data_IF_606279811668
#
_entry.id   IF_606279811668
#
_cell.length_a   1.000
_cell.length_b   1.000
_cell.length_c   1.000
_cell.angle_alpha   90.00
_cell.angle_beta   90.00
_cell.angle_gamma   90.00
#
_symmetry.space_group_name_H-M   'P 1'
#
loop_
_entity.id
_entity.type
_entity.pdbx_description
1 polymer ?
#
# COMPACT_ATOMS: atom_id res chain seq x y z
N UNK A 1 -59.84 -27.16 -59.00
CA UNK A 1 -59.06 -28.04 -59.04
C UNK A 1 -57.26 -27.58 -58.85
N UNK A 2 -57.14 -29.03 -57.76
CA UNK A 2 -55.81 -29.12 -57.20
C UNK A 2 -54.82 -28.17 -56.98
N UNK A 3 -54.65 -27.84 -55.86
CA UNK A 3 -53.77 -28.22 -55.09
C UNK A 3 -52.10 -28.33 -54.93
N UNK A 4 -51.02 -27.96 -53.92
CA UNK A 4 -50.03 -28.64 -53.65
C UNK A 4 -49.79 -27.58 -52.06
N UNK A 5 -49.75 -28.24 -50.88
CA UNK A 5 -49.01 -27.73 -50.08
C UNK A 5 -47.74 -28.25 -50.40
N UNK A 6 -47.03 -27.19 -49.62
CA UNK A 6 -45.94 -27.11 -49.61
C UNK A 6 -45.03 -26.87 -47.83
N UNK A 7 -44.57 -27.68 -47.08
CA UNK A 7 -44.29 -27.70 -45.63
C UNK A 7 -43.01 -26.57 -45.61
N UNK A 8 -42.74 -25.61 -45.16
CA UNK A 8 -41.64 -24.95 -45.39
C UNK A 8 -41.30 -25.34 -43.26
N UNK A 9 -40.49 -25.79 -43.01
CA UNK A 9 -39.85 -26.49 -42.02
C UNK A 9 -38.73 -25.02 -41.28
N UNK A 10 -39.29 -24.55 -40.58
CA UNK A 10 -38.59 -23.61 -40.05
C UNK A 10 -37.58 -23.75 -38.68
N UNK A 11 -36.46 -24.19 -39.42
CA UNK A 11 -35.29 -24.41 -38.36
C UNK A 11 -34.84 -23.01 -37.71
N UNK A 12 -35.49 -23.02 -36.25
CA UNK A 12 -35.21 -22.04 -35.00
C UNK A 12 -33.70 -22.81 -34.34
N UNK A 13 -32.64 -21.73 -35.28
CA UNK A 13 -31.54 -21.83 -34.59
C UNK A 13 -31.41 -21.11 -33.03
N UNK A 14 -31.62 -21.88 -32.59
CA UNK A 14 -31.34 -21.24 -30.38
C UNK A 14 -29.77 -21.21 -30.44
N UNK A 15 -29.34 -19.63 -30.61
CA UNK A 15 -28.24 -18.94 -30.03
C UNK A 15 -28.40 -18.92 -28.67
N UNK A 16 -27.70 -20.20 -28.21
CA UNK A 16 -27.13 -20.18 -26.68
C UNK A 16 -26.56 -18.68 -26.51
N UNK A 17 -26.31 -17.62 -26.06
CA UNK A 17 -25.97 -16.76 -25.64
C UNK A 17 -25.87 -17.12 -24.86
N UNK A 18 -24.19 -17.21 -24.40
CA UNK A 18 -23.13 -17.56 -23.28
C UNK A 18 -23.00 -16.50 -22.79
N UNK A 19 -23.30 -16.12 -21.62
CA UNK A 19 -22.91 -14.91 -20.97
C UNK A 19 -21.36 -15.06 -20.73
N UNK A 20 -20.97 -13.70 -20.88
CA UNK A 20 -19.41 -14.05 -20.94
C UNK A 20 -19.84 -13.25 -19.52
N UNK A 21 -19.22 -13.95 -18.23
CA UNK A 21 -18.57 -13.47 -17.09
C UNK A 21 -17.38 -13.19 -16.93
N UNK A 22 -17.11 -11.87 -17.29
CA UNK A 22 -16.48 -10.56 -17.31
C UNK A 22 -16.24 -9.97 -16.06
N UNK A 23 -16.57 -10.52 -14.78
CA UNK A 23 -16.76 -10.15 -13.40
C UNK A 23 -15.19 -10.61 -13.12
N UNK A 24 -14.45 -9.90 -12.88
CA UNK A 24 -12.82 -9.90 -12.80
C UNK A 24 -13.31 -10.12 -10.95
N UNK A 25 -12.76 -11.06 -10.49
CA UNK A 25 -12.97 -11.30 -9.35
C UNK A 25 -12.12 -10.42 -8.58
N UNK A 26 -13.26 -9.68 -7.52
CA UNK A 26 -12.92 -8.67 -6.84
C UNK A 26 -11.81 -8.97 -5.94
N UNK A 27 -11.98 -10.51 -5.05
CA UNK A 27 -11.33 -10.69 -4.36
C UNK A 27 -10.32 -11.06 -4.81
N UNK A 28 -9.60 -11.23 -6.05
CA UNK A 28 -7.91 -11.49 -6.02
C UNK A 28 -7.39 -10.60 -6.47
N UNK A 29 -8.10 -8.99 -7.16
CA UNK A 29 -7.44 -7.99 -6.83
C UNK A 29 -6.88 -7.07 -5.48
N UNK A 30 -7.91 -7.36 -4.78
CA UNK A 30 -7.59 -6.82 -3.88
C UNK A 30 -6.86 -7.61 -2.70
N UNK A 31 -6.46 -8.89 -2.83
CA UNK A 31 -5.45 -9.94 -2.78
C UNK A 31 -3.99 -9.38 -3.57
N UNK A 32 -4.03 -9.39 -4.18
CA UNK A 32 -2.97 -8.58 -5.30
C UNK A 32 -2.50 -7.52 -4.75
N UNK A 33 -3.42 -6.39 -4.58
CA UNK A 33 -3.21 -5.06 -4.02
C UNK A 33 -2.84 -5.17 -2.16
N UNK A 34 -2.78 -5.69 -2.05
CA UNK A 34 -2.50 -6.21 -0.47
C UNK A 34 -1.05 -6.60 -0.24
N UNK A 35 -0.64 -7.37 -1.36
CA UNK A 35 0.99 -7.80 -1.41
C UNK A 35 1.49 -6.61 -1.75
N UNK A 36 1.14 -5.60 -3.02
CA UNK A 36 1.78 -4.79 -3.25
C UNK A 36 2.19 -3.42 -2.08
N UNK A 37 0.96 -3.26 -1.42
CA UNK A 37 1.07 -2.52 -0.10
C UNK A 37 1.90 -3.14 0.72
N UNK A 38 1.93 -4.05 1.07
CA UNK A 38 2.97 -5.30 1.92
C UNK A 38 4.64 -4.92 1.57
N UNK A 39 4.84 -4.97 0.33
CA UNK A 39 5.89 -4.84 -0.48
C UNK A 39 6.19 -3.11 -0.30
N UNK A 40 5.73 -2.64 -0.43
CA UNK A 40 5.84 -1.17 -0.38
C UNK A 40 5.87 -0.32 1.07
N UNK A 41 5.43 -1.70 2.48
CA UNK A 41 5.55 -0.98 3.21
C UNK A 41 7.11 -1.47 3.58
N UNK A 42 7.29 -2.77 3.43
CA UNK A 42 9.00 -3.12 3.55
C UNK A 42 10.06 -2.39 2.73
N UNK A 43 9.60 -2.16 1.31
CA UNK A 43 10.73 -1.00 0.44
C UNK A 43 11.06 0.41 1.54
N UNK A 44 9.84 0.67 2.13
CA UNK A 44 9.71 2.11 3.63
C UNK A 44 10.49 1.65 4.31
N UNK A 45 10.59 0.54 4.81
CA UNK A 45 11.32 0.12 5.75
C UNK A 45 13.30 0.24 5.33
N UNK A 46 13.26 -0.46 4.39
CA UNK A 46 14.63 -0.63 3.90
C UNK A 46 15.17 0.76 3.32
N UNK A 47 14.36 1.66 2.82
CA UNK A 47 14.60 3.22 2.34
C UNK A 47 15.33 3.57 3.71
N UNK A 48 14.21 3.64 4.72
CA UNK A 48 14.78 4.97 5.87
C UNK A 48 15.83 4.01 6.68
N UNK A 49 15.89 2.69 6.88
CA UNK A 49 17.08 2.48 6.91
C UNK A 49 19.05 2.67 6.24
N UNK A 50 18.65 2.85 5.04
CA UNK A 50 19.88 3.10 3.84
C UNK A 50 19.51 4.58 3.71
N UNK A 51 18.76 5.15 4.23
CA UNK A 51 18.61 6.91 3.95
C UNK A 51 18.84 6.81 2.37
N UNK A 52 17.52 6.11 1.54
CA UNK A 52 17.54 6.06 0.03
C UNK A 52 16.31 6.89 -0.04
N UNK A 53 17.03 8.38 -0.39
CA UNK A 53 16.00 9.17 -1.18
C UNK A 53 14.96 9.00 -2.01
N UNK A 54 15.54 8.73 -3.42
CA UNK A 54 15.11 8.13 -4.44
C UNK A 54 13.50 7.29 -3.70
N UNK A 55 14.11 6.03 -3.13
CA UNK A 55 13.07 5.42 -2.73
C UNK A 55 12.28 6.13 -1.51
N UNK A 56 12.70 6.89 -0.83
CA UNK A 56 11.54 7.92 -0.19
C UNK A 56 10.60 8.60 -0.71
N UNK A 57 11.14 8.94 -1.87
CA UNK A 57 10.46 10.06 -2.90
C UNK A 57 9.42 9.17 -3.68
N UNK A 58 9.56 8.33 -4.22
CA UNK A 58 8.73 7.53 -4.98
C UNK A 58 7.72 6.70 -4.08
N UNK A 59 7.77 6.97 -2.94
CA UNK A 59 6.93 5.67 -2.11
C UNK A 59 6.05 6.97 -1.09
N UNK A 60 6.21 7.74 -0.94
CA UNK A 60 6.00 8.88 -0.64
C UNK A 60 4.59 9.76 -1.91
N UNK A 61 3.63 10.36 -1.47
CA UNK A 61 2.61 11.19 -2.07
C UNK A 61 2.95 12.66 -1.73
N UNK A 62 2.62 13.41 -2.41
CA UNK A 62 3.23 14.65 -2.67
C UNK A 62 2.45 15.13 -1.27
N UNK A 63 0.82 14.99 -0.95
CA UNK A 63 -0.01 15.17 0.06
C UNK A 63 0.67 14.58 1.84
N UNK A 64 1.82 13.53 1.63
CA UNK A 64 1.56 12.81 3.14
C UNK A 64 1.74 14.08 4.27
N UNK A 65 1.17 13.94 5.14
CA UNK A 65 1.24 13.45 6.40
C UNK A 65 1.57 12.60 7.42
N UNK A 66 2.69 13.02 8.02
CA UNK A 66 3.50 12.40 8.72
C UNK A 66 3.64 12.96 10.35
N UNK A 67 2.77 12.33 11.43
CA UNK A 67 2.63 12.44 13.10
C UNK A 67 3.19 11.50 13.01
N UNK A 68 4.35 11.91 14.45
CA UNK A 68 5.64 11.37 14.93
C UNK A 68 4.76 11.22 16.59
N UNK A 69 5.34 10.28 17.24
CA UNK A 69 4.63 9.74 18.72
C UNK A 69 4.67 10.66 19.72
N UNK A 70 5.43 12.29 19.09
CA UNK A 70 5.57 13.04 20.39
C UNK A 70 4.40 14.29 19.84
N UNK A 71 3.69 14.44 18.73
CA UNK A 71 3.11 15.12 17.99
C UNK A 71 3.64 15.66 16.87
N UNK A 72 4.92 15.96 16.59
CA UNK A 72 5.47 16.64 15.86
C UNK A 72 4.55 15.82 14.72
N UNK A 73 4.25 17.09 13.56
CA UNK A 73 3.94 16.65 11.78
C UNK A 73 4.80 17.31 10.93
N UNK A 74 4.92 16.10 10.02
CA UNK A 74 5.73 16.61 8.50
C UNK A 74 4.83 16.57 7.90
N UNK A 75 5.40 17.50 6.50
CA UNK A 75 5.19 17.10 5.15
C UNK A 75 5.94 16.20 4.75
N UNK A 76 6.05 15.82 3.12
CA UNK A 76 6.72 14.94 2.79
C UNK A 76 8.53 15.18 2.45
N UNK A 77 8.26 16.81 2.31
CA UNK A 77 9.64 16.91 2.12
C UNK A 77 10.48 17.38 3.69
N UNK A 78 10.02 17.43 4.08
CA UNK A 78 10.33 17.40 6.05
C UNK A 78 10.49 16.29 6.54
N UNK A 79 9.96 15.39 6.15
CA UNK A 79 9.99 13.73 6.51
C UNK A 79 11.37 13.66 5.90
N UNK A 80 11.66 13.43 4.24
CA UNK A 80 12.39 13.11 3.50
C UNK A 80 13.90 13.75 4.29
N UNK A 81 13.73 15.27 4.36
CA UNK A 81 14.95 15.75 4.60
C UNK A 81 15.40 15.59 6.30
N UNK A 82 14.90 15.05 7.19
CA UNK A 82 14.80 14.11 8.33
C UNK A 82 15.48 12.98 8.31
N UNK A 83 15.10 12.18 7.65
CA UNK A 83 15.68 11.18 7.00
C UNK A 83 17.25 10.93 6.62
N UNK A 84 17.62 12.05 5.83
CA UNK A 84 18.52 12.33 4.96
C UNK A 84 19.71 13.38 5.98
N UNK A 85 19.09 13.92 7.17
CA UNK A 85 20.08 15.20 7.80
C UNK A 85 20.37 14.17 9.14
N UNK A 86 20.07 13.36 9.65
CA UNK A 86 19.55 12.76 10.95
C UNK A 86 21.55 12.18 11.08
N UNK A 87 21.64 12.63 12.33
CA UNK A 87 23.04 12.45 12.67
C UNK A 87 22.98 11.36 13.92
N UNK A 88 22.06 10.07 14.05
CA UNK A 88 21.99 9.36 14.10
C UNK A 88 22.43 8.07 13.24
N UNK A 89 23.78 7.35 13.60
CA UNK A 89 24.01 5.95 13.09
C UNK A 89 22.76 4.68 13.34
N UNK A 90 21.70 5.05 12.11
CA UNK A 90 20.95 3.57 12.37
C UNK A 90 21.51 2.57 11.89
N UNK A 91 21.60 1.34 12.89
CA UNK A 91 21.67 0.31 12.27
C UNK A 91 20.93 -1.20 12.86
N UNK A 92 19.78 -1.12 13.06
CA UNK A 92 18.56 -1.54 12.28
C UNK A 92 17.19 -0.86 12.51
N UNK A 93 16.59 -1.35 11.52
CA UNK A 93 15.03 -0.76 11.64
C UNK A 93 14.45 -2.75 11.10
N UNK A 94 13.39 -2.35 11.99
CA UNK A 94 12.24 -3.61 11.53
C UNK A 94 11.14 -3.18 11.84
N UNK A 95 10.05 -3.89 11.06
CA UNK A 95 8.61 -3.69 11.20
C UNK A 95 8.17 -5.41 11.43
N UNK A 96 7.96 -5.01 12.63
CA UNK A 96 7.21 -6.81 13.17
C UNK A 96 5.89 -6.56 12.90
N UNK A 97 4.55 -7.44 12.92
CA UNK A 97 3.34 -7.87 12.80
C UNK A 97 2.62 -6.51 11.56
N UNK A 98 3.38 -6.90 10.37
CA UNK A 98 2.94 -6.08 9.80
C UNK A 98 1.17 -6.33 9.10
N UNK A 99 0.36 -5.73 9.13
CA UNK A 99 -1.23 -5.76 8.78
C UNK A 99 -1.92 -5.43 7.71
N UNK A 100 -1.89 -5.43 6.72
CA UNK A 100 -2.59 -4.92 5.74
C UNK A 100 -4.20 -4.88 5.35
N UNK A 101 -4.73 -4.08 5.38
CA UNK A 101 -6.12 -4.03 5.13
C UNK A 101 -6.54 -3.18 3.59
N UNK A 102 -7.11 -3.49 2.80
CA UNK A 102 -7.42 -2.64 1.56
C UNK A 102 -9.32 -2.61 1.28
N UNK A 103 -9.27 -1.18 0.91
CA UNK A 103 -10.58 -0.64 0.58
C UNK A 103 -10.69 0.19 -0.50
N UNK A 104 -10.68 -0.44 -2.04
CA UNK A 104 -11.01 -0.07 -3.14
C UNK A 104 -9.23 0.77 -3.35
N UNK A 105 -8.72 1.95 -3.16
CA UNK A 105 -7.62 2.50 -3.79
C UNK A 105 -7.07 3.16 -2.34
N UNK A 106 -7.86 3.03 -1.54
CA UNK A 106 -7.01 3.54 0.05
C UNK A 106 -6.86 1.94 0.54
N UNK A 107 -5.56 1.96 1.19
CA UNK A 107 -4.83 0.42 2.09
C UNK A 107 -4.73 0.83 3.71
N UNK A 108 -5.08 0.38 4.45
CA UNK A 108 -4.35 0.74 6.01
C UNK A 108 -3.06 -0.29 6.14
N UNK A 109 -2.40 -0.22 6.60
CA UNK A 109 -1.39 -1.04 7.14
C UNK A 109 -0.60 -0.52 8.60
N UNK A 110 -1.04 -1.58 9.47
CA UNK A 110 -0.31 -0.98 10.69
C UNK A 110 0.96 -2.78 11.21
N UNK A 111 2.04 -2.09 11.83
CA UNK A 111 2.64 -2.80 12.28
C UNK A 111 3.79 -2.18 13.56
N UNK A 112 4.80 -2.74 14.38
CA UNK A 112 5.41 -2.57 15.10
C UNK A 112 6.49 -1.43 14.14
N UNK A 113 7.20 -0.34 14.62
CA UNK A 113 8.33 -0.02 14.65
C UNK A 113 9.28 -0.19 15.53
N UNK A 114 10.33 -1.09 15.04
CA UNK A 114 12.11 -1.21 15.91
C UNK A 114 12.92 -0.67 15.63
N UNK A 115 13.65 0.23 16.20
CA UNK A 115 15.19 0.32 15.54
C UNK A 115 15.62 1.05 17.13
N UNK A 116 17.20 0.42 16.30
CA UNK A 116 18.54 0.44 17.31
C UNK A 116 19.30 1.86 16.54
N UNK A 117 19.43 2.47 17.37
CA UNK A 117 20.73 4.22 16.24
C UNK A 117 21.55 4.50 18.20
N UNK A 118 22.30 4.73 17.08
CA UNK A 118 23.76 5.53 17.95
C UNK A 118 23.95 6.98 17.52
N UNK A 119 23.64 7.96 18.72
CA UNK A 119 23.96 9.31 18.27
C UNK A 119 25.39 9.49 19.73
N UNK A 120 26.30 10.11 19.42
CA UNK A 120 27.72 11.22 19.64
C UNK A 120 27.98 9.38 21.04
N UNK A 121 27.91 7.73 20.37
CA UNK A 121 28.21 7.15 21.36
C UNK A 121 26.81 6.59 22.21
N UNK A 122 25.77 7.15 22.00
CA UNK A 122 24.84 7.03 22.84
C UNK A 122 23.49 5.90 22.22
N UNK A 123 23.57 4.80 22.60
CA UNK A 123 22.52 4.43 22.03
C UNK A 123 21.16 4.70 22.14
N UNK A 124 20.40 5.30 21.48
CA UNK A 124 19.09 5.15 21.61
C UNK A 124 18.36 3.80 21.03
N UNK A 125 17.28 3.37 21.43
CA UNK A 125 16.48 2.25 21.06
C UNK A 125 14.76 2.92 21.07
N UNK A 126 13.82 2.66 19.82
CA UNK A 126 12.89 3.05 19.76
C UNK A 126 12.29 1.78 19.59
N UNK A 127 10.68 1.33 20.45
CA UNK A 127 9.70 0.76 19.93
C UNK A 127 8.09 1.66 20.11
N UNK A 128 7.59 1.78 18.92
CA UNK A 128 6.08 2.62 18.58
C UNK A 128 5.50 1.50 17.88
N UNK A 129 4.11 1.80 18.35
CA UNK A 129 3.29 1.52 16.85
C UNK A 129 2.95 2.42 15.90
N UNK A 130 2.88 1.74 14.91
CA UNK A 130 2.45 2.82 13.53
C UNK A 130 0.92 2.43 12.57
N UNK A 131 0.91 3.53 12.49
CA UNK A 131 -0.51 3.24 11.58
C UNK A 131 0.09 3.77 9.92
N UNK A 132 -0.29 3.91 9.16
CA UNK A 132 0.17 4.04 7.92
C UNK A 132 -1.24 3.78 6.73
N UNK A 133 -1.54 4.62 6.20
CA UNK A 133 -2.68 4.73 4.89
C UNK A 133 -1.75 5.19 3.72
N UNK A 134 -2.20 4.31 2.53
CA UNK A 134 -1.53 4.23 1.27
C UNK A 134 -2.45 4.44 0.34
N UNK A 135 -2.69 5.27 -0.37
CA UNK A 135 -3.72 5.58 -1.36
C UNK A 135 -2.81 5.38 -3.04
N UNK A 136 -3.70 4.42 -3.64
CA UNK A 136 -3.40 4.49 -5.10
C UNK A 136 -3.23 5.70 -5.91
N UNK A 137 -2.69 6.02 -6.18
CA UNK A 137 -2.32 7.25 -7.57
C UNK A 137 -1.38 7.07 -8.76
N UNK A 138 -1.90 6.91 -9.48
CA UNK A 138 -1.55 6.63 -11.13
C UNK A 138 -1.08 5.33 -10.77
N UNK A 139 -2.06 4.36 -10.57
CA UNK A 139 -1.66 2.68 -10.32
C UNK A 139 -0.60 2.48 -9.23
N UNK A 140 -0.20 3.20 -9.04
CA UNK A 140 0.87 2.86 -7.62
C UNK A 140 0.64 3.32 -6.57
N UNK A 141 0.72 2.84 -5.25
CA UNK A 141 0.35 2.70 -4.19
C UNK A 141 1.48 3.59 -3.24
N UNK A 142 1.04 4.94 -3.10
CA UNK A 142 1.50 5.92 -2.76
C UNK A 142 1.47 5.81 -0.70
N UNK A 143 2.43 6.40 -0.23
CA UNK A 143 1.95 6.29 1.69
C UNK A 143 1.57 7.99 1.52
N UNK A 144 0.16 8.02 2.20
CA UNK A 144 -0.58 8.85 1.94
C UNK A 144 -0.67 9.84 3.67
N UNK A 145 -0.51 8.84 4.60
CA UNK A 145 -0.49 9.61 6.11
C UNK A 145 0.66 8.59 6.64
N UNK A 146 0.98 8.97 7.80
CA UNK A 146 1.84 7.91 8.74
C UNK A 146 1.41 8.37 10.25
N UNK A 147 1.29 7.54 11.48
CA UNK A 147 1.03 7.90 12.81
C UNK A 147 2.03 6.90 13.43
N UNK A 148 2.88 7.80 14.10
CA UNK A 148 3.68 6.63 15.09
C UNK A 148 3.08 7.35 16.99
N UNK A 149 2.33 5.76 17.39
CA UNK A 149 1.60 6.26 18.66
C UNK A 149 2.45 5.09 19.95
N UNK A 150 2.54 6.37 21.27
CA UNK A 150 3.16 5.18 22.04
C UNK A 150 2.35 4.08 22.31
N UNK A 151 3.35 2.72 22.65
CA UNK A 151 3.05 1.93 23.46
C UNK A 151 2.27 1.77 24.41
N UNK A 152 1.44 1.34 25.03
CA UNK A 152 1.08 1.31 26.68
C UNK A 152 1.37 0.46 27.75
#
# INVERSE_FOLDING_TARGET
>A
MQTTRRDLAVMGALAIGLPTLLGGFPALAEAGDEAAVKQNVEALREALLKADKTQLERLSADQLSYGHSDGKVQGKAEFIDGVMTRKATVKSITFPDIKVSVAGDAAIARHLYESESETDGKPNNVKIGMLSVWQKQGGNWKLLARQGYKLA
#
